data_IF_331120429941
#
_entry.id   IF_331120429941
#
_cell.length_a   1.000
_cell.length_b   1.000
_cell.length_c   1.000
_cell.angle_alpha   90.00
_cell.angle_beta   90.00
_cell.angle_gamma   90.00
#
_symmetry.space_group_name_H-M   'P 1'
#
loop_
_entity.id
_entity.type
_entity.pdbx_description
1 polymer ?
#
# COMPACT_ATOMS: atom_id res chain seq x y z
N UNK A 1 6.88 39.00 -1.96
CA UNK A 1 7.68 37.81 -1.00
C UNK A 1 6.94 36.32 -1.40
N UNK A 2 7.88 35.24 -2.18
CA UNK A 2 7.13 33.78 -2.51
C UNK A 2 6.36 33.36 -1.21
N UNK A 3 5.31 33.45 -1.13
CA UNK A 3 4.26 32.14 -0.89
C UNK A 3 5.14 30.51 0.06
N UNK A 4 6.28 30.61 -0.46
CA UNK A 4 6.71 29.50 0.14
C UNK A 4 8.39 29.80 0.15
N UNK A 5 8.99 29.21 1.18
CA UNK A 5 10.68 29.37 1.30
C UNK A 5 11.49 28.50 0.26
N UNK A 6 12.08 29.21 -0.16
CA UNK A 6 13.06 28.22 -0.83
C UNK A 6 14.32 27.49 -0.04
N UNK A 7 14.29 26.24 -0.42
CA UNK A 7 15.20 25.31 0.71
C UNK A 7 16.23 24.75 0.13
N UNK A 8 16.91 25.21 -1.41
CA UNK A 8 17.78 25.09 -2.01
C UNK A 8 18.70 26.04 -1.99
N UNK A 9 20.09 25.67 -1.51
CA UNK A 9 20.54 26.69 -0.77
C UNK A 9 21.73 26.88 -2.17
N UNK A 10 22.91 25.64 -2.49
CA UNK A 10 23.64 25.72 -3.97
C UNK A 10 23.13 24.30 -4.90
N UNK A 11 23.64 24.36 -5.98
CA UNK A 11 23.76 23.65 -6.84
C UNK A 11 25.76 23.18 -7.62
N UNK A 12 26.09 22.10 -6.51
CA UNK A 12 27.15 21.80 -7.50
C UNK A 12 27.05 20.52 -8.01
N UNK A 13 28.39 20.33 -8.52
CA UNK A 13 29.16 19.12 -9.58
C UNK A 13 30.15 18.33 -8.38
N UNK A 14 29.87 17.39 -7.78
CA UNK A 14 30.93 16.17 -7.35
C UNK A 14 30.46 14.69 -7.35
N UNK A 15 31.91 14.35 -6.84
CA UNK A 15 31.40 12.71 -7.13
C UNK A 15 30.36 11.57 -6.47
N UNK A 16 29.84 10.51 -6.95
CA UNK A 16 28.38 9.97 -5.75
C UNK A 16 29.40 9.88 -4.35
N UNK A 17 30.21 8.91 -4.59
CA UNK A 17 30.96 8.56 -3.45
C UNK A 17 31.11 9.67 -2.25
N UNK A 18 31.00 10.47 -2.43
CA UNK A 18 31.47 11.88 -1.84
C UNK A 18 29.80 12.17 -1.12
N UNK A 19 28.77 11.53 -0.81
CA UNK A 19 27.81 11.91 -0.77
C UNK A 19 27.54 10.40 0.32
N UNK A 20 27.32 10.39 1.34
CA UNK A 20 27.14 9.82 2.59
C UNK A 20 25.29 9.27 2.52
N UNK A 21 25.38 8.07 2.67
CA UNK A 21 24.39 7.39 2.26
C UNK A 21 22.97 8.28 3.46
N UNK A 22 21.86 7.72 3.60
CA UNK A 22 20.70 8.04 4.88
C UNK A 22 20.34 6.96 5.19
N UNK A 23 20.85 6.37 6.42
CA UNK A 23 20.32 5.40 7.26
C UNK A 23 18.33 5.48 7.05
N UNK A 24 17.60 6.39 7.25
CA UNK A 24 16.36 6.72 6.80
C UNK A 24 15.46 5.93 5.48
N UNK A 25 16.40 5.98 4.82
CA UNK A 25 16.08 5.85 3.16
C UNK A 25 15.41 4.20 3.27
N UNK A 26 14.56 3.80 3.56
CA UNK A 26 13.20 2.85 3.52
C UNK A 26 13.32 1.91 2.00
N UNK A 27 13.45 3.09 1.02
CA UNK A 27 13.13 2.35 -0.66
C UNK A 27 14.19 1.15 -0.92
N UNK A 28 13.55 0.19 -1.69
CA UNK A 28 14.35 -0.79 -2.30
C UNK A 28 13.71 -0.75 -3.76
N UNK A 29 15.01 -0.77 -4.60
CA UNK A 29 15.03 -0.99 -5.83
C UNK A 29 14.75 -2.23 -6.54
N UNK A 30 13.95 -2.68 -7.39
CA UNK A 30 13.65 -3.86 -8.03
C UNK A 30 14.69 -3.42 -9.49
N UNK A 31 15.17 -4.89 -10.04
CA UNK A 31 16.02 -4.66 -11.30
C UNK A 31 15.63 -4.03 -12.48
N UNK A 32 14.48 -4.43 -12.48
CA UNK A 32 13.61 -3.38 -13.94
C UNK A 32 13.70 -2.01 -13.55
N UNK A 33 13.62 -1.19 -12.46
CA UNK A 33 13.85 -0.40 -12.06
C UNK A 33 15.01 0.16 -12.62
N UNK A 34 16.34 -0.53 -11.79
CA UNK A 34 17.81 -0.05 -12.16
C UNK A 34 17.58 -0.07 -13.54
N UNK A 35 17.42 -1.42 -14.59
CA UNK A 35 17.80 -1.20 -15.94
C UNK A 35 17.09 -0.42 -16.78
N UNK A 36 15.60 0.02 -16.18
CA UNK A 36 15.13 1.42 -17.10
C UNK A 36 15.89 2.48 -16.79
N UNK A 37 16.30 2.56 -15.69
CA UNK A 37 16.91 4.26 -14.90
C UNK A 37 18.80 3.91 -15.77
N UNK A 38 19.12 3.30 -15.50
CA UNK A 38 20.33 2.36 -17.03
C UNK A 38 20.28 3.48 -18.30
N UNK A 39 18.68 2.93 -18.78
CA UNK A 39 18.44 2.75 -20.20
C UNK A 39 18.19 4.30 -20.71
N UNK A 40 17.52 4.65 -19.71
CA UNK A 40 17.16 6.44 -19.43
C UNK A 40 18.65 7.53 -19.45
N UNK A 41 19.35 7.17 -18.71
CA UNK A 41 20.44 7.40 -18.41
C UNK A 41 21.63 7.56 -19.56
N UNK A 42 21.45 6.52 -20.34
CA UNK A 42 22.32 6.04 -21.43
C UNK A 42 21.86 6.49 -22.47
N UNK A 43 20.74 6.85 -22.96
CA UNK A 43 19.66 7.31 -24.20
C UNK A 43 20.02 8.99 -24.04
N UNK A 44 19.59 9.50 -23.00
CA UNK A 44 18.91 10.81 -22.78
C UNK A 44 20.18 12.04 -21.77
N UNK A 45 20.56 10.86 -20.97
CA UNK A 45 21.70 11.59 -19.82
C UNK A 45 20.78 12.05 -19.05
N UNK A 46 21.81 12.85 -17.81
CA UNK A 46 21.29 13.19 -16.84
C UNK A 46 20.33 14.28 -16.62
N UNK A 47 18.98 14.45 -16.54
CA UNK A 47 18.15 15.53 -16.97
C UNK A 47 17.55 15.51 -15.24
N UNK A 48 17.87 14.93 -13.98
CA UNK A 48 17.43 15.87 -12.99
C UNK A 48 18.91 15.91 -11.88
N UNK A 49 18.84 16.52 -10.81
CA UNK A 49 19.53 16.49 -9.77
C UNK A 49 19.94 15.07 -8.89
N UNK A 50 20.54 15.01 -8.09
CA UNK A 50 20.81 14.68 -6.59
C UNK A 50 20.44 15.89 -5.60
N UNK A 51 19.37 15.41 -4.56
CA UNK A 51 19.12 16.13 -3.78
C UNK A 51 19.98 15.58 -1.99
N UNK A 52 20.71 16.79 -1.96
CA UNK A 52 21.51 16.27 -0.54
C UNK A 52 21.32 17.27 0.62
N UNK A 53 21.69 17.19 1.57
CA UNK A 53 21.50 18.21 3.24
C UNK A 53 22.91 17.57 4.26
N UNK A 54 23.42 18.88 4.84
CA UNK A 54 23.98 18.22 5.73
C UNK A 54 24.04 17.78 7.20
N UNK A 55 23.55 16.33 7.34
CA UNK A 55 23.18 16.19 8.71
C UNK A 55 23.82 16.01 9.79
N UNK A 56 23.34 16.41 10.76
CA UNK A 56 24.13 16.07 11.92
C UNK A 56 24.24 14.70 12.34
N UNK A 57 23.25 14.08 12.40
CA UNK A 57 23.42 12.84 12.52
C UNK A 57 24.32 11.84 11.80
N UNK A 58 24.92 11.76 10.31
CA UNK A 58 26.05 11.82 10.03
C UNK A 58 27.13 12.80 10.00
N UNK A 59 27.53 13.53 11.21
CA UNK A 59 28.68 14.41 11.92
C UNK A 59 28.86 15.57 10.86
N UNK A 60 28.23 16.46 10.54
CA UNK A 60 28.11 17.37 9.21
C UNK A 60 28.36 17.35 7.91
N UNK A 61 28.53 15.81 7.78
CA UNK A 61 28.75 15.06 6.22
C UNK A 61 27.72 15.30 5.20
N UNK A 62 27.93 15.70 4.09
CA UNK A 62 26.60 16.02 3.18
C UNK A 62 26.19 14.61 3.05
N UNK A 63 24.51 14.10 2.94
CA UNK A 63 24.05 13.28 2.95
C UNK A 63 22.71 13.09 1.87
N UNK A 64 23.07 12.06 1.41
CA UNK A 64 21.85 11.97 0.51
C UNK A 64 20.42 12.25 0.42
N UNK A 65 18.98 12.51 0.56
CA UNK A 65 18.08 13.17 0.53
C UNK A 65 17.07 12.12 -0.76
N UNK A 66 17.49 12.68 -2.26
CA UNK A 66 17.03 11.63 -2.94
C UNK A 66 17.70 11.48 -4.15
N UNK A 67 17.49 10.22 -4.88
CA UNK A 67 17.93 10.12 -6.02
C UNK A 67 19.42 8.64 -5.74
N UNK A 68 18.83 8.25 -4.84
CA UNK A 68 19.84 7.04 -4.04
C UNK A 68 20.39 6.11 -5.05
N UNK A 69 18.87 5.51 -6.05
CA UNK A 69 19.43 4.68 -7.55
C UNK A 69 20.68 5.40 -8.24
N UNK A 70 20.57 6.28 -8.09
CA UNK A 70 21.77 7.21 -9.00
C UNK A 70 22.60 6.98 -8.68
N UNK A 71 23.04 7.70 -7.73
CA UNK A 71 23.93 7.35 -5.83
C UNK A 71 24.59 6.05 -6.63
N UNK A 72 24.10 5.40 -6.34
CA UNK A 72 24.76 4.11 -6.71
C UNK A 72 24.65 3.06 -7.67
N UNK A 73 24.70 3.62 -8.90
CA UNK A 73 25.29 3.02 -9.81
C UNK A 73 26.42 2.52 -10.08
N UNK A 74 27.32 4.42 -10.17
CA UNK A 74 28.81 4.27 -9.87
C UNK A 74 29.27 5.24 -9.10
N UNK A 75 29.94 5.10 -8.25
CA UNK A 75 30.73 5.63 -6.90
C UNK A 75 31.71 6.87 -7.69
N UNK A 76 32.18 6.74 -9.01
CA UNK A 76 33.09 7.66 -9.29
C UNK A 76 32.20 8.43 -10.12
N UNK A 77 30.93 8.66 -10.46
CA UNK A 77 29.75 9.47 -11.74
C UNK A 77 29.70 10.92 -11.08
N UNK A 78 30.08 11.76 -11.41
CA UNK A 78 29.88 13.24 -11.04
C UNK A 78 28.43 13.32 -11.25
N UNK A 79 28.00 13.75 -10.48
CA UNK A 79 26.09 14.34 -10.23
C UNK A 79 26.28 15.54 -10.13
N UNK A 80 25.23 16.39 -10.38
CA UNK A 80 24.68 18.04 -9.90
C UNK A 80 24.18 17.38 -8.90
N UNK A 81 24.27 18.18 -7.77
CA UNK A 81 24.07 17.89 -6.37
C UNK A 81 23.10 18.90 -5.65
N UNK A 82 21.91 19.21 -5.96
CA UNK A 82 21.07 20.44 -4.98
C UNK A 82 21.34 20.27 -3.47
N UNK A 83 22.50 20.99 -2.90
CA UNK A 83 21.89 21.24 -1.27
C UNK A 83 21.10 22.02 -0.98
N UNK A 84 20.36 21.12 -0.05
CA UNK A 84 19.04 21.80 0.91
C UNK A 84 19.55 22.51 2.21
N UNK A 85 18.97 23.75 2.88
CA UNK A 85 19.04 24.32 4.05
C UNK A 85 17.85 23.53 4.48
N UNK A 86 18.21 21.92 5.33
CA UNK A 86 17.03 21.37 6.51
C UNK A 86 17.29 20.10 7.05
N UNK A 87 16.96 20.04 8.38
CA UNK A 87 17.08 19.71 9.37
C UNK A 87 17.18 18.06 9.25
N UNK A 88 17.84 17.18 9.92
CA UNK A 88 17.63 15.83 10.09
C UNK A 88 15.80 15.27 10.21
N UNK A 89 15.19 16.46 11.15
CA UNK A 89 13.43 16.00 11.20
C UNK A 89 13.13 16.17 10.28
N UNK A 90 13.70 17.10 9.30
CA UNK A 90 13.04 17.91 8.40
C UNK A 90 13.15 16.54 6.91
N UNK A 91 14.48 16.56 6.83
CA UNK A 91 14.53 14.82 5.92
C UNK A 91 13.79 13.82 6.15
N UNK A 92 13.95 13.10 7.38
CA UNK A 92 13.12 11.89 7.78
C UNK A 92 11.42 12.23 7.41
N UNK A 93 11.12 13.41 7.50
CA UNK A 93 9.80 13.92 6.75
C UNK A 93 9.26 13.47 5.48
N UNK A 94 10.42 14.12 4.83
CA UNK A 94 10.72 14.39 3.36
C UNK A 94 10.39 12.78 2.81
N UNK A 95 11.36 12.23 3.22
CA UNK A 95 11.83 10.45 2.80
C UNK A 95 10.68 10.04 2.84
N UNK A 96 10.00 10.01 4.24
CA UNK A 96 8.35 9.50 4.22
C UNK A 96 7.43 9.58 3.28
N UNK A 97 7.37 10.92 3.15
CA UNK A 97 6.03 11.44 2.43
C UNK A 97 5.93 11.70 1.52
N UNK A 98 7.09 11.89 0.74
CA UNK A 98 7.60 12.44 -1.23
C UNK A 98 7.51 11.38 -2.30
N UNK A 99 7.49 10.15 -1.45
CA UNK A 99 6.75 8.44 -2.70
C UNK A 99 5.77 8.87 -2.38
N UNK A 100 5.02 8.44 -1.32
CA UNK A 100 3.36 8.15 -1.29
C UNK A 100 2.36 9.46 -1.99
N UNK A 101 3.16 10.66 -1.84
CA UNK A 101 2.64 11.87 -2.21
C UNK A 101 2.60 11.84 -4.04
N UNK A 102 3.89 11.07 -4.22
CA UNK A 102 3.92 11.40 -6.19
C UNK A 102 2.77 10.31 -6.33
N UNK A 103 2.78 9.06 -5.46
CA UNK A 103 2.12 7.79 -5.91
C UNK A 103 0.65 8.29 -5.93
N UNK A 104 -0.09 9.38 -4.74
CA UNK A 104 -1.49 9.47 -4.95
C UNK A 104 -1.72 9.93 -6.16
N UNK A 105 -0.74 10.48 -7.17
CA UNK A 105 -1.55 10.95 -8.51
C UNK A 105 -2.28 9.67 -9.61
N UNK A 106 -3.19 10.16 -9.54
CA UNK A 106 -4.42 9.67 -10.30
C UNK A 106 -3.79 9.76 -11.90
N UNK A 107 -3.34 8.25 -12.28
CA UNK A 107 -3.28 8.08 -14.17
C UNK A 107 -4.74 9.08 -15.28
N UNK A 108 -4.38 9.88 -16.78
CA UNK A 108 -4.86 10.30 -16.73
C UNK A 108 -4.56 9.02 -17.95
N UNK A 109 -5.26 8.50 -18.41
CA UNK A 109 -5.51 7.62 -19.54
C UNK A 109 -5.24 7.88 -20.57
N UNK A 110 -5.97 8.80 -20.96
CA UNK A 110 -5.91 9.46 -22.57
C UNK A 110 -4.56 10.10 -22.50
N UNK A 111 -4.12 10.69 -21.58
CA UNK A 111 -3.10 11.26 -21.71
C UNK A 111 -1.70 10.75 -21.58
N UNK A 112 -1.50 9.46 -21.21
CA UNK A 112 -0.48 8.68 -21.15
C UNK A 112 -0.72 8.02 -22.79
N UNK A 113 -1.20 7.61 -23.24
CA UNK A 113 -1.90 7.57 -24.78
C UNK A 113 -1.15 8.43 -25.80
N UNK A 114 -1.88 9.49 -25.47
CA UNK A 114 -1.30 11.26 -26.05
C UNK A 114 0.56 10.83 -25.95
N UNK A 115 1.21 10.45 -25.19
CA UNK A 115 2.22 10.80 -24.25
C UNK A 115 2.96 9.56 -25.45
N UNK A 116 2.58 8.56 -25.17
CA UNK A 116 3.13 6.76 -25.53
C UNK A 116 3.25 6.96 -27.21
N UNK A 117 2.08 7.39 -27.99
CA UNK A 117 2.51 7.40 -29.11
C UNK A 117 3.60 8.90 -29.61
N UNK A 118 4.33 9.67 -28.65
CA UNK A 118 5.26 10.53 -29.11
C UNK A 118 6.64 10.21 -28.73
N UNK A 119 6.90 9.40 -28.04
CA UNK A 119 7.84 8.94 -27.32
C UNK A 119 8.51 7.76 -27.95
N UNK A 120 9.89 7.28 -27.97
CA UNK A 120 10.31 6.28 -28.51
C UNK A 120 11.58 6.16 -27.42
N UNK A 121 12.18 4.93 -27.43
CA UNK A 121 13.01 4.65 -26.84
C UNK A 121 13.80 3.36 -27.50
N UNK A 122 15.17 3.42 -27.65
CA UNK A 122 15.58 2.52 -28.22
C UNK A 122 16.43 1.38 -27.36
N UNK A 123 16.33 2.05 -26.10
CA UNK A 123 16.27 0.45 -24.62
C UNK A 123 15.03 -0.31 -24.58
N UNK A 124 15.60 -1.20 -24.33
CA UNK A 124 14.48 -2.13 -24.17
C UNK A 124 13.56 -2.61 -22.55
N UNK A 125 14.39 -2.11 -21.72
CA UNK A 125 13.83 -1.98 -20.50
C UNK A 125 13.21 -0.36 -20.22
N UNK A 126 13.93 0.26 -20.57
CA UNK A 126 12.59 1.44 -20.98
C UNK A 126 11.06 1.25 -21.84
N UNK A 127 11.47 0.96 -23.23
CA UNK A 127 10.81 0.41 -24.07
C UNK A 127 9.42 -0.47 -23.22
N UNK A 128 9.88 -1.42 -22.50
CA UNK A 128 8.58 -2.33 -21.94
C UNK A 128 8.26 -1.80 -20.39
N UNK A 129 9.13 -0.73 -19.87
CA UNK A 129 8.29 0.12 -18.95
C UNK A 129 7.30 0.87 -19.57
N UNK A 130 7.52 1.43 -20.44
CA UNK A 130 6.42 2.55 -21.35
C UNK A 130 5.34 1.49 -22.12
N UNK A 131 5.01 0.45 -22.53
CA UNK A 131 4.53 -0.68 -23.02
C UNK A 131 3.57 -0.99 -21.23
N UNK A 132 4.10 -1.05 -20.26
CA UNK A 132 2.89 -1.41 -19.22
C UNK A 132 2.67 -0.35 -18.89
N UNK A 133 2.99 1.09 -18.38
CA UNK A 133 1.95 2.04 -18.46
C UNK A 133 1.23 2.13 -19.36
N UNK A 134 1.14 1.94 -21.22
CA UNK A 134 -0.07 2.07 -22.18
C UNK A 134 -0.88 0.64 -21.85
N UNK A 135 -0.66 0.13 -21.66
CA UNK A 135 -1.36 -1.51 -20.93
C UNK A 135 -2.32 -0.39 -19.56
N UNK A 136 -1.91 -0.42 -18.96
CA UNK A 136 -2.59 -0.17 -17.91
C UNK A 136 -3.24 0.96 -18.02
N UNK A 137 -3.47 2.31 -18.82
CA UNK A 137 -3.75 3.48 -19.48
C UNK A 137 -4.86 2.58 -20.26
N UNK A 138 -4.59 1.44 -21.08
CA UNK A 138 -5.86 0.83 -21.80
C UNK A 138 -7.12 0.13 -20.90
N UNK A 139 -6.26 -0.80 -19.98
CA UNK A 139 -7.03 -1.68 -18.99
C UNK A 139 -7.95 -0.25 -18.40
N UNK A 140 -7.41 0.52 -17.97
CA UNK A 140 -8.09 1.99 -17.08
C UNK A 140 -9.57 2.45 -18.03
N UNK A 141 -9.35 2.84 -19.18
CA UNK A 141 -10.28 3.25 -20.26
C UNK A 141 -11.52 2.07 -20.45
N UNK A 142 -10.82 0.47 -20.89
CA UNK A 142 -12.13 -0.35 -20.56
C UNK A 142 -13.21 -0.19 -19.26
N UNK A 143 -12.38 -0.02 -18.42
CA UNK A 143 -13.22 0.25 -16.83
C UNK A 143 -14.12 1.26 -16.74
N UNK A 144 -13.47 2.29 -17.62
CA UNK A 144 -14.62 4.07 -17.71
C UNK A 144 -16.02 3.43 -18.91
N UNK A 145 -15.12 2.53 -19.89
CA UNK A 145 -16.65 2.34 -20.52
C UNK A 145 -17.55 0.90 -20.46
N UNK A 146 -17.01 -0.10 -18.72
CA UNK A 146 -18.31 -0.34 -18.70
C UNK A 146 -19.45 0.50 -18.37
N UNK A 147 -20.39 0.82 -19.11
CA UNK A 147 -21.79 0.78 -18.83
C UNK A 147 -22.20 -0.53 -17.63
N UNK A 148 -23.14 0.17 -16.53
CA UNK A 148 -23.34 -0.36 -15.49
C UNK A 148 -24.54 -1.04 -16.26
N UNK A 149 -23.92 -2.44 -17.12
CA UNK A 149 -25.01 -3.52 -16.69
C UNK A 149 -24.65 -4.64 -15.60
N UNK A 150 -25.30 -4.01 -14.65
CA UNK A 150 -25.68 -5.20 -13.39
C UNK A 150 -25.49 -6.63 -13.78
N UNK A 151 -24.00 -6.66 -13.65
CA UNK A 151 -23.89 -8.43 -13.85
C UNK A 151 -24.66 -8.98 -12.58
N UNK A 152 -25.50 -10.00 -12.89
CA UNK A 152 -25.91 -10.48 -11.57
C UNK A 152 -24.85 -11.27 -10.63
N UNK A 153 -25.05 -10.57 -9.88
CA UNK A 153 -23.93 -10.81 -8.69
C UNK A 153 -23.85 -12.47 -8.37
N UNK A 154 -22.49 -13.33 -8.83
CA UNK A 154 -22.87 -14.59 -8.33
C UNK A 154 -22.91 -14.55 -6.32
N UNK A 155 -23.69 -15.46 -5.64
CA UNK A 155 -22.98 -15.19 -4.38
C UNK A 155 -22.23 -15.54 -3.81
N UNK A 156 -21.42 -14.54 -2.87
CA UNK A 156 -20.67 -14.30 -2.25
C UNK A 156 -19.47 -15.62 -2.00
N UNK A 157 -18.41 -15.95 -2.84
CA UNK A 157 -16.81 -15.82 -1.67
C UNK A 157 -16.12 -16.35 -2.58
N UNK A 158 -14.95 -15.32 -3.45
CA UNK A 158 -14.02 -15.56 -3.93
C UNK A 158 -13.10 -14.97 -3.26
N UNK A 159 -11.81 -15.12 -2.45
CA UNK A 159 -10.68 -14.80 -2.26
C UNK A 159 -10.26 -14.05 -3.14
N UNK A 160 -9.88 -12.63 -3.45
CA UNK A 160 -9.60 -11.79 -4.67
C UNK A 160 -7.57 -11.37 -3.98
N UNK A 161 -6.74 -12.00 -5.30
CA UNK A 161 -5.88 -11.94 -4.79
C UNK A 161 -4.36 -10.57 -4.94
N UNK A 162 -5.55 -9.21 -4.50
CA UNK A 162 -5.12 -7.84 -4.25
C UNK A 162 -6.38 -7.66 -3.07
N UNK A 163 -6.98 -8.27 -2.38
CA UNK A 163 -7.18 -7.52 -1.40
C UNK A 163 -6.13 -8.02 -0.18
N UNK A 164 -6.04 -6.66 0.43
CA UNK A 164 -5.34 -7.14 2.04
C UNK A 164 -6.11 -7.40 3.09
N UNK A 165 -6.09 -8.57 3.93
CA UNK A 165 -6.94 -9.13 4.80
C UNK A 165 -6.51 -9.59 6.35
N UNK A 166 -7.22 -8.68 7.09
CA UNK A 166 -6.20 -9.00 8.67
C UNK A 166 -7.38 -9.80 9.29
N UNK A 167 -6.75 -10.66 9.80
CA UNK A 167 -7.75 -11.50 10.84
C UNK A 167 -7.72 -11.94 11.83
N UNK A 168 -8.89 -11.78 12.61
CA UNK A 168 -8.58 -12.30 14.02
C UNK A 168 -9.60 -13.99 14.15
N UNK A 169 -8.50 -14.94 14.32
CA UNK A 169 -8.88 -16.36 15.09
C UNK A 169 -9.40 -16.73 16.21
N UNK A 170 -10.79 -17.01 16.45
CA UNK A 170 -11.40 -17.79 17.74
C UNK A 170 -11.40 -19.26 17.51
N UNK A 171 -10.36 -20.04 18.93
CA UNK A 171 -10.43 -21.24 19.16
C UNK A 171 -11.15 -22.01 19.91
N UNK A 172 -12.70 -22.75 19.80
CA UNK A 172 -13.77 -23.30 20.37
C UNK A 172 -13.26 -24.75 20.93
N UNK A 173 -13.72 -24.75 22.14
CA UNK A 173 -12.93 -26.25 22.57
C UNK A 173 -14.14 -27.74 22.28
N UNK A 174 -15.68 -26.55 22.03
CA UNK A 174 -16.86 -27.78 21.89
C UNK A 174 -17.57 -26.58 20.97
N UNK A 175 -18.39 -27.84 20.24
CA UNK A 175 -18.99 -27.41 19.13
C UNK A 175 -20.23 -26.21 19.54
N UNK A 176 -20.36 -26.50 20.81
CA UNK A 176 -21.64 -25.77 21.12
C UNK A 176 -21.43 -24.42 21.67
N UNK A 177 -19.82 -24.22 22.28
CA UNK A 177 -19.51 -22.45 22.24
C UNK A 177 -19.02 -22.15 20.63
N UNK A 178 -18.90 -23.25 19.75
CA UNK A 178 -18.48 -22.32 18.89
C UNK A 178 -20.32 -21.43 18.08
N UNK A 179 -21.69 -22.59 18.34
CA UNK A 179 -22.45 -22.64 17.48
C UNK A 179 -23.15 -20.94 18.85
N UNK A 180 -22.74 -20.88 19.77
CA UNK A 180 -23.23 -19.51 21.01
C UNK A 180 -22.48 -18.34 20.20
N UNK A 181 -21.49 -18.39 19.67
CA UNK A 181 -20.39 -17.61 19.07
C UNK A 181 -21.36 -17.49 18.07
N UNK A 182 -21.56 -17.67 17.08
CA UNK A 182 -21.96 -17.98 15.43
C UNK A 182 -23.40 -17.29 15.58
N UNK A 183 -24.62 -17.60 16.90
CA UNK A 183 -25.01 -16.85 17.53
C UNK A 183 -25.16 -15.15 17.74
N UNK A 184 -24.22 -14.89 18.84
CA UNK A 184 -23.73 -13.91 18.74
C UNK A 184 -23.62 -12.77 18.16
N UNK A 185 -22.40 -13.72 17.25
CA UNK A 185 -22.55 -12.53 15.83
C UNK A 185 -22.80 -12.46 14.69
N UNK A 186 -24.10 -13.02 15.21
CA UNK A 186 -25.28 -13.64 13.82
C UNK A 186 -24.87 -13.78 12.80
N UNK A 187 -23.92 -14.76 12.34
CA UNK A 187 -23.19 -15.32 11.44
C UNK A 187 -24.36 -16.45 10.91
N UNK A 188 -24.61 -15.87 9.74
CA UNK A 188 -25.37 -17.26 8.98
C UNK A 188 -24.59 -18.61 8.72
N UNK A 189 -25.36 -19.56 8.53
CA UNK A 189 -25.09 -20.49 8.21
C UNK A 189 -25.16 -20.62 6.62
N UNK A 190 -24.57 -21.08 5.90
CA UNK A 190 -24.53 -21.01 4.54
C UNK A 190 -23.82 -22.60 4.09
N UNK A 191 -24.98 -23.16 3.17
CA UNK A 191 -24.71 -24.91 2.64
C UNK A 191 -23.75 -24.36 1.52
N UNK A 192 -23.01 -25.54 0.89
CA UNK A 192 -22.46 -25.81 -0.08
C UNK A 192 -22.79 -27.13 -0.73
N UNK A 193 -22.68 -27.36 -1.92
CA UNK A 193 -23.12 -29.60 -2.61
C UNK A 193 -21.76 -29.19 -3.25
N UNK A 194 -21.07 -30.30 -2.27
CA UNK A 194 -19.49 -30.41 -2.92
C UNK A 194 -19.40 -32.21 -3.38
N UNK A 195 -19.27 -33.10 -4.11
CA UNK A 195 -18.83 -33.55 -4.49
C UNK A 195 -18.67 -34.73 -3.65
N UNK A 196 -18.57 -35.75 -2.69
CA UNK A 196 -17.75 -36.62 -2.26
C UNK A 196 -16.66 -37.13 -2.83
N UNK A 197 -15.32 -37.35 -2.39
CA UNK A 197 -14.32 -38.34 -3.10
C UNK A 197 -14.37 -39.89 -2.64
N UNK A 198 -15.01 -40.17 -3.35
CA UNK A 198 -14.96 -41.63 -3.69
C UNK A 198 -16.53 -42.03 -4.81
N UNK A 199 -15.69 -42.03 -6.17
CA UNK A 199 -16.54 -42.80 -7.12
C UNK A 199 -17.73 -43.05 -7.42
N UNK A 200 -19.06 -42.91 -7.67
CA UNK A 200 -20.37 -43.28 -7.51
C UNK A 200 -21.69 -42.40 -7.52
N UNK A 201 -22.46 -42.51 -8.35
CA UNK A 201 -23.77 -41.93 -8.32
C UNK A 201 -24.45 -42.01 -7.06
N UNK A 202 -23.90 -41.13 -5.96
CA UNK A 202 -25.12 -40.86 -5.02
C UNK A 202 -25.35 -39.81 -4.89
N UNK A 203 -26.57 -39.27 -4.54
CA UNK A 203 -26.70 -37.64 -4.25
C UNK A 203 -26.24 -36.92 -3.69
N UNK A 204 -25.69 -35.62 -4.40
CA UNK A 204 -25.18 -34.93 -3.32
C UNK A 204 -25.06 -34.43 -1.95
N UNK A 205 -24.83 -34.89 -0.93
CA UNK A 205 -25.06 -34.42 0.12
C UNK A 205 -24.83 -32.95 0.46
N UNK A 206 -25.43 -32.06 1.20
CA UNK A 206 -25.47 -30.69 2.06
C UNK A 206 -24.41 -30.57 2.47
N UNK A 207 -22.93 -30.49 2.38
CA UNK A 207 -22.26 -30.06 3.17
C UNK A 207 -21.46 -28.75 3.43
N UNK A 208 -22.20 -28.78 5.40
CA UNK A 208 -22.25 -27.23 5.54
C UNK A 208 -20.74 -26.48 5.87
N UNK A 209 -20.30 -26.20 5.16
CA UNK A 209 -18.99 -25.69 4.84
C UNK A 209 -19.13 -24.70 5.58
N UNK A 210 -17.45 -24.23 6.51
CA UNK A 210 -17.58 -22.93 7.42
C UNK A 210 -16.76 -21.88 6.45
N UNK A 211 -17.72 -21.09 6.22
CA UNK A 211 -17.73 -20.20 5.43
C UNK A 211 -18.20 -18.69 6.37
N UNK A 212 -17.43 -17.77 7.41
CA UNK A 212 -17.83 -17.07 8.02
C UNK A 212 -16.94 -15.94 8.59
N UNK A 213 -16.70 -15.47 7.98
CA UNK A 213 -16.43 -13.97 7.94
C UNK A 213 -17.27 -13.11 7.95
N UNK A 214 -16.95 -12.59 8.94
CA UNK A 214 -17.90 -10.87 9.78
C UNK A 214 -16.94 -10.18 9.34
N UNK A 215 -17.51 -8.57 9.45
CA UNK A 215 -16.88 -7.47 9.46
C UNK A 215 -16.49 -7.14 10.85
N UNK A 216 -15.09 -6.63 10.89
CA UNK A 216 -14.65 -7.04 12.08
C UNK A 216 -14.72 -5.28 13.25
N UNK A 217 -15.06 -4.16 12.50
CA UNK A 217 -15.79 -3.71 13.11
C UNK A 217 -16.81 -3.53 13.74
N UNK A 218 -17.98 -4.28 13.08
CA UNK A 218 -19.31 -5.17 13.80
C UNK A 218 -18.98 -6.22 14.86
N UNK A 219 -18.06 -6.67 14.69
CA UNK A 219 -17.98 -7.51 15.76
C UNK A 219 -17.57 -6.74 16.70
N UNK A 220 -16.35 -5.96 16.84
CA UNK A 220 -15.60 -5.43 18.17
C UNK A 220 -16.69 -4.25 18.46
N UNK A 221 -17.62 -3.37 17.56
CA UNK A 221 -18.95 -2.80 18.38
C UNK A 221 -19.80 -3.42 19.70
N UNK A 222 -20.00 -5.37 19.09
CA UNK A 222 -20.73 -5.97 20.15
C UNK A 222 -19.78 -6.46 20.97
N UNK A 223 -18.25 -6.40 21.49
CA UNK A 223 -17.60 -6.75 22.40
C UNK A 223 -17.19 -5.96 23.32
N UNK A 224 -17.10 -4.46 22.67
CA UNK A 224 -17.41 -3.08 23.73
C UNK A 224 -18.60 -2.84 24.57
N UNK A 225 -19.77 -3.08 24.03
CA UNK A 225 -20.99 -3.17 24.29
C UNK A 225 -21.14 -3.88 25.73
N UNK A 226 -20.16 -5.09 25.99
CA UNK A 226 -19.94 -6.22 27.15
C UNK A 226 -18.94 -4.97 28.13
N UNK A 227 -18.18 -4.55 27.74
CA UNK A 227 -17.19 -4.23 28.95
C UNK A 227 -17.83 -2.46 29.47
N UNK A 228 -18.99 -1.99 29.30
CA UNK A 228 -19.65 -1.06 29.97
C UNK A 228 -20.76 -1.30 30.15
N UNK A 229 -21.82 -2.43 30.55
CA UNK A 229 -22.66 -2.93 31.22
C UNK A 229 -22.26 -3.57 32.37
N UNK A 230 -20.79 -4.13 32.58
CA UNK A 230 -20.70 -4.72 34.06
C UNK A 230 -20.45 -3.55 35.05
N UNK A 231 -20.49 -2.03 34.72
CA UNK A 231 -20.20 -1.18 35.38
C UNK A 231 -21.58 -0.48 36.31
N UNK A 232 -22.59 -0.87 36.02
CA UNK A 232 -23.97 -0.04 36.48
C UNK A 232 -24.16 -1.46 38.00
N UNK A 233 -23.80 -0.19 39.26
CA UNK A 233 -24.20 -1.33 40.39
C UNK A 233 -25.56 -0.77 40.38
N UNK A 234 -26.80 -2.06 40.81
CA UNK A 234 -28.33 -1.79 41.16
C UNK A 234 -28.02 -1.55 42.34
N UNK A 235 -28.74 -0.08 41.70
CA UNK A 235 -30.04 0.47 42.90
C UNK A 235 -30.94 -0.07 43.66
N UNK A 236 -30.68 -0.50 44.76
CA UNK A 236 -31.83 -1.30 45.42
C UNK A 236 -32.30 -0.11 46.50
N UNK A 237 -32.77 0.70 46.40
CA UNK A 237 -33.57 1.14 47.41
C UNK A 237 -34.77 0.39 48.24
N UNK A 238 -34.30 0.18 49.75
CA UNK A 238 -35.17 -0.09 50.84
C UNK A 238 -34.81 0.41 51.92
N UNK A 239 -35.55 1.28 52.50
CA UNK A 239 -35.18 1.99 53.84
C UNK A 239 -36.23 0.98 54.33
N UNK A 240 -35.92 0.59 55.59
CA UNK A 240 -37.14 -0.17 56.86
C UNK A 240 -36.72 -0.08 58.10
N UNK A 241 -36.91 1.56 58.55
CA UNK A 241 -37.32 1.17 59.56
C UNK A 241 -38.31 0.46 60.40
N UNK A 242 -37.73 0.09 61.60
CA UNK A 242 -38.71 -0.34 62.88
C UNK A 242 -37.73 -0.86 63.63
N UNK A 243 -37.75 -0.37 64.91
CA UNK A 243 -37.76 -0.59 66.33
C UNK A 243 -36.16 -1.76 66.64
#
# INVERSE_FOLDING_TARGET
MSKFRDRIIEIKTMRAAELTDNEGNWRLHPGAQNDAIVGILSEIGKADVLKAYYSQRNQGKLTILDGHLRKSLDPNEEWRVAILDITDEEADKLILVFDPIAAMAQMNSAKVLELTDRVNSDDLAVREMIRRMEQEARGNEDKGEEEKQEKPMPPNMDILPFEHYDYIVLFFKTSFDFERACDYFAIKRVGYWGQSFGGGDKPKQKKIGIGRAIDGAKALSKLYDQSNAETEPANCDSVATTD
#
